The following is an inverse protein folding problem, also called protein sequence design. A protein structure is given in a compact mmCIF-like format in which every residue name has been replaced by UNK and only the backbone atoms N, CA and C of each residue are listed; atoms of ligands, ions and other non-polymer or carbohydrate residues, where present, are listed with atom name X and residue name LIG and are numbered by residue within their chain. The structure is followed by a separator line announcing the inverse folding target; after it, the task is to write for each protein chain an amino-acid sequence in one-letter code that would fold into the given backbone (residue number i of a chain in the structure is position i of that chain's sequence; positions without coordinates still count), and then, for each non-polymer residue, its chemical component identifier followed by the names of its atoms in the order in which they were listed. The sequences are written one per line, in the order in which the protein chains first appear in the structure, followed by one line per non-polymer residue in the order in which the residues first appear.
data_IF_759299203931
#
_entry.id   IF_759299203931
#
_cell.length_a   1.000
_cell.length_b   1.000
_cell.length_c   1.000
_cell.angle_alpha   90.00
_cell.angle_beta   90.00
_cell.angle_gamma   90.00
#
_symmetry.space_group_name_H-M   'P 1'
#
loop_
_entity.id
_entity.type
_entity.pdbx_description
1 polymer ?
#
# COMPACT_ATOMS: atom_id res chain seq x y z
N UNK A 1 -10.45 -73.78 3.17
CA UNK A 1 -11.39 -72.85 3.22
C UNK A 1 -10.84 -71.31 3.23
N UNK A 2 -11.29 -70.35 2.16
CA UNK A 2 -10.59 -69.07 2.38
C UNK A 2 -11.50 -68.25 3.31
N UNK A 3 -10.65 -67.61 4.08
CA UNK A 3 -10.88 -66.22 4.61
C UNK A 3 -10.75 -64.79 4.06
N UNK A 4 -11.71 -64.29 4.11
CA UNK A 4 -11.82 -63.28 3.11
C UNK A 4 -10.84 -61.63 4.48
N UNK A 5 -9.70 -61.36 4.03
CA UNK A 5 -9.84 -60.22 5.13
C UNK A 5 -10.01 -58.79 4.21
N UNK A 6 -10.90 -58.49 4.56
CA UNK A 6 -11.29 -57.22 4.15
C UNK A 6 -10.61 -55.88 4.85
N UNK A 7 -9.06 -55.25 4.37
CA UNK A 7 -9.08 -54.22 4.18
C UNK A 7 -9.73 -53.13 3.55
N UNK A 8 -10.18 -52.17 4.78
CA UNK A 8 -10.73 -51.11 4.43
C UNK A 8 -9.77 -49.70 4.54
N UNK A 9 -9.45 -49.20 3.33
CA UNK A 9 -8.23 -48.13 3.21
C UNK A 9 -8.98 -46.99 3.74
N UNK A 10 -8.55 -46.93 5.15
CA UNK A 10 -8.81 -45.64 5.13
C UNK A 10 -7.85 -44.26 4.52
N UNK A 11 -8.27 -43.63 3.59
CA UNK A 11 -7.99 -42.55 2.75
C UNK A 11 -7.79 -40.90 3.42
N UNK A 12 -7.53 -40.92 4.66
CA UNK A 12 -7.14 -39.90 5.21
C UNK A 12 -6.80 -38.72 3.94
N UNK A 13 -7.85 -38.01 3.73
CA UNK A 13 -7.63 -36.92 2.77
C UNK A 13 -6.84 -35.28 3.70
N UNK A 14 -5.47 -35.49 3.60
CA UNK A 14 -5.00 -34.35 4.52
C UNK A 14 -5.51 -32.88 2.94
N UNK A 15 -5.95 -31.88 3.29
CA UNK A 15 -6.73 -31.02 2.86
C UNK A 15 -5.20 -29.92 3.04
N UNK A 16 -4.52 -29.75 1.86
CA UNK A 16 -3.40 -28.85 1.83
C UNK A 16 -3.91 -27.78 1.32
N UNK A 17 -4.88 -26.71 2.29
CA UNK A 17 -5.18 -25.20 2.41
C UNK A 17 -3.93 -24.36 1.92
N UNK A 18 -3.84 -24.48 0.40
CA UNK A 18 -3.31 -23.74 0.06
C UNK A 18 -3.43 -22.00 0.35
N UNK A 19 -2.91 -21.45 1.34
CA UNK A 19 -3.21 -19.65 1.45
C UNK A 19 -2.35 -19.11 0.41
N UNK A 20 -3.95 -18.63 -0.44
CA UNK A 20 -3.18 -17.86 -2.15
C UNK A 20 -2.91 -16.51 -1.06
N UNK A 21 -1.91 -15.89 -0.62
CA UNK A 21 -2.04 -14.35 -0.38
C UNK A 21 -2.13 -13.84 -2.02
N UNK A 22 -3.53 -13.22 -1.97
CA UNK A 22 -3.65 -12.23 -2.78
C UNK A 22 -2.83 -11.12 -3.04
N UNK A 23 -1.79 -11.28 -3.79
CA UNK A 23 -0.63 -10.64 -4.43
C UNK A 23 -1.41 -9.63 -5.62
N UNK A 24 -2.10 -8.75 -5.42
CA UNK A 24 -2.72 -7.95 -6.07
C UNK A 24 -1.06 -6.99 -6.88
N UNK A 25 -0.99 -8.03 -8.12
CA UNK A 25 0.85 -7.60 -8.10
C UNK A 25 0.34 -5.95 -9.26
N UNK A 26 0.50 -4.93 -8.27
CA UNK A 26 1.15 -3.64 -9.00
C UNK A 26 2.74 -3.62 -9.16
N UNK A 27 2.46 -3.32 -10.48
CA UNK A 27 3.95 -3.08 -10.91
C UNK A 27 4.84 -1.98 -10.07
N UNK A 28 4.48 -1.02 -8.83
CA UNK A 28 5.10 -0.58 -8.10
C UNK A 28 5.41 -1.03 -7.18
N UNK A 29 4.68 -1.88 -6.16
CA UNK A 29 5.22 -2.70 -4.92
C UNK A 29 6.36 -2.76 -4.65
N UNK A 30 6.56 -4.06 -5.31
CA UNK A 30 7.51 -4.69 -5.22
C UNK A 30 8.92 -4.33 -5.42
N UNK A 31 9.36 -3.09 -6.42
CA UNK A 31 10.29 -2.32 -6.66
C UNK A 31 10.85 -1.50 -5.55
N UNK A 32 9.44 -0.57 -5.13
CA UNK A 32 9.48 0.30 -3.91
C UNK A 32 9.92 -0.24 -2.82
N UNK A 33 9.31 -1.46 -2.48
CA UNK A 33 10.06 -2.01 -0.93
C UNK A 33 11.20 -2.67 -0.97
N UNK A 34 11.89 -3.08 -1.93
CA UNK A 34 13.10 -3.03 -2.34
C UNK A 34 14.30 -2.20 -1.97
N UNK A 35 13.76 -1.23 -2.56
CA UNK A 35 14.78 0.66 -2.13
C UNK A 35 13.75 0.96 -1.28
N UNK A 36 12.88 0.86 -0.60
CA UNK A 36 12.37 1.36 0.91
C UNK A 36 11.60 0.32 1.77
N UNK A 37 12.11 -0.70 2.21
CA UNK A 37 11.84 -1.36 3.19
C UNK A 37 10.67 -1.49 3.82
N UNK A 38 11.20 0.02 4.61
CA UNK A 38 10.69 0.53 6.01
C UNK A 38 9.32 1.75 5.44
N UNK A 39 9.12 1.88 4.24
CA UNK A 39 8.55 2.55 3.76
C UNK A 39 7.51 2.62 2.78
N UNK A 40 7.12 1.01 2.66
CA UNK A 40 6.28 0.52 2.31
C UNK A 40 5.40 -0.20 2.92
N UNK A 41 4.05 0.15 2.90
CA UNK A 41 3.32 -1.13 3.89
C UNK A 41 2.26 -1.96 3.00
N UNK A 42 1.77 -3.21 3.56
CA UNK A 42 0.75 -3.64 2.66
C UNK A 42 -0.47 -3.86 3.57
N UNK A 43 -1.31 -4.41 2.91
CA UNK A 43 -2.95 -4.41 3.73
C UNK A 43 -3.13 -5.04 5.24
N UNK A 44 -1.82 -5.95 5.81
CA UNK A 44 -2.08 -6.74 6.82
C UNK A 44 -1.03 -5.75 7.98
N UNK A 45 -0.62 -4.63 7.94
CA UNK A 45 0.14 -3.86 8.61
C UNK A 45 -1.06 -2.68 9.12
N UNK A 46 -0.57 -2.55 9.89
CA UNK A 46 -1.41 -1.32 11.24
C UNK A 46 -1.28 0.37 10.72
N UNK A 47 0.13 0.56 10.05
CA UNK A 47 0.16 1.59 9.07
C UNK A 47 -0.65 1.39 7.93
N UNK A 48 -0.74 0.74 7.15
CA UNK A 48 -1.89 0.15 5.78
C UNK A 48 -3.35 0.47 6.31
N UNK A 49 -3.74 0.23 7.42
CA UNK A 49 -5.16 0.08 7.92
C UNK A 49 -5.16 1.54 8.20
N UNK A 50 -4.48 2.30 9.03
CA UNK A 50 -4.43 3.58 9.21
C UNK A 50 -4.75 4.35 8.19
N UNK A 51 -3.45 4.41 7.18
CA UNK A 51 -3.87 5.61 6.44
C UNK A 51 -4.68 5.08 5.12
N UNK A 52 -4.95 3.99 4.98
CA UNK A 52 -6.06 3.77 4.13
C UNK A 52 -7.36 4.53 4.42
N UNK A 53 -7.44 4.31 5.62
CA UNK A 53 -8.56 4.96 6.35
C UNK A 53 -8.92 6.66 6.58
N UNK A 54 -7.64 7.08 6.29
CA UNK A 54 -7.46 8.82 6.83
C UNK A 54 -7.71 9.85 5.78
N UNK A 55 -8.94 9.67 5.27
CA UNK A 55 -9.50 10.22 4.45
C UNK A 55 -10.96 11.12 4.71
N UNK A 56 -11.37 12.11 4.12
CA UNK A 56 -12.74 12.85 4.60
C UNK A 56 -13.82 12.73 4.15
N UNK A 57 -13.95 11.54 3.41
CA UNK A 57 -15.20 11.51 2.74
C UNK A 57 -15.21 9.28 2.51
N UNK A 58 -16.38 8.86 2.96
CA UNK A 58 -16.34 7.15 2.78
C UNK A 58 -16.23 7.31 0.73
N UNK A 59 -16.41 8.35 -0.07
CA UNK A 59 -16.40 7.82 -1.14
C UNK A 59 -15.04 7.40 -1.79
N UNK A 60 -13.85 7.93 -1.18
CA UNK A 60 -12.16 7.74 -0.93
C UNK A 60 -11.99 6.71 -0.75
N UNK A 61 -12.55 5.97 0.09
CA UNK A 61 -11.80 4.52 0.70
C UNK A 61 -12.45 3.98 -0.77
N UNK A 62 -10.86 3.20 -1.05
CA UNK A 62 -10.40 1.99 -1.92
C UNK A 62 -9.33 1.46 -1.38
N UNK A 63 -8.99 0.31 -2.41
CA UNK A 63 -8.36 -0.75 -2.13
C UNK A 63 -6.53 -1.11 -2.59
N UNK A 64 -5.53 0.24 -2.14
CA UNK A 64 -4.47 0.04 -3.08
C UNK A 64 -3.85 -1.21 -2.64
N UNK A 65 -3.49 -1.35 -3.62
CA UNK A 65 -2.36 -2.97 -3.64
C UNK A 65 -1.02 -3.18 -2.21
N UNK A 66 -0.63 -1.46 -2.00
CA UNK A 66 0.61 -1.18 -1.24
C UNK A 66 0.53 0.63 -0.62
N UNK A 67 0.62 0.65 0.18
CA UNK A 67 0.57 2.05 0.83
C UNK A 67 2.42 2.39 0.79
N UNK A 68 2.79 3.45 -0.35
CA UNK A 68 4.00 4.59 0.07
C UNK A 68 3.92 5.59 0.80
N UNK A 69 5.00 5.58 1.74
CA UNK A 69 5.26 6.53 2.57
C UNK A 69 6.23 7.35 3.03
N UNK A 70 6.70 7.94 2.04
CA UNK A 70 7.70 8.97 2.05
C UNK A 70 8.08 9.84 2.87
N UNK A 71 9.48 10.03 3.16
CA UNK A 71 9.93 11.10 4.61
C UNK A 71 10.56 12.34 3.96
N UNK A 72 11.13 12.13 2.79
CA UNK A 72 11.88 13.56 2.25
C UNK A 72 11.30 13.51 0.77
N UNK A 73 11.80 14.82 0.06
CA UNK A 73 11.73 15.34 -1.08
C UNK A 73 12.57 14.02 -2.11
N UNK A 74 13.52 13.92 -1.85
CA UNK A 74 14.41 12.46 -1.95
C UNK A 74 13.33 10.99 -2.66
N UNK A 75 12.92 10.65 -1.87
CA UNK A 75 12.03 9.22 -1.67
C UNK A 75 11.15 9.61 -2.13
N UNK A 76 10.31 10.82 -2.76
CA UNK A 76 9.16 11.10 -3.26
C UNK A 76 9.77 10.81 -4.54
N UNK A 77 11.03 12.24 -5.29
CA UNK A 77 11.39 11.87 -6.48
C UNK A 77 11.81 10.41 -6.85
N UNK A 78 12.96 9.93 -6.08
CA UNK A 78 13.45 8.33 -6.53
C UNK A 78 11.67 7.54 -6.40
N UNK A 79 10.71 7.40 -5.67
CA UNK A 79 9.51 6.69 -6.03
C UNK A 79 9.07 6.70 -7.54
N UNK A 80 8.71 7.99 -7.63
CA UNK A 80 8.36 8.44 -8.91
C UNK A 80 8.73 7.65 -10.36
N UNK A 81 10.43 8.01 -10.22
CA UNK A 81 11.21 7.31 -10.90
C UNK A 81 11.12 5.81 -11.03
N UNK A 82 11.38 5.18 -9.49
CA UNK A 82 10.21 4.02 -9.61
C UNK A 82 8.91 3.10 -10.12
N UNK A 83 7.99 4.10 -9.98
CA UNK A 83 6.76 4.29 -10.73
C UNK A 83 7.03 3.92 -11.95
N UNK A 84 7.16 5.44 -12.62
CA UNK A 84 7.48 5.10 -13.94
C UNK A 84 8.04 4.30 -14.39
N UNK A 85 9.60 3.98 -14.29
CA UNK A 85 9.83 2.69 -14.43
C UNK A 85 9.26 1.69 -14.54
N UNK A 86 8.53 1.00 -14.19
CA UNK A 86 7.58 -0.23 -13.69
C UNK A 86 6.53 -0.08 -14.22
N UNK A 87 5.79 1.07 -14.60
CA UNK A 87 4.45 1.32 -15.15
C UNK A 87 3.51 0.88 -14.02
N UNK A 88 4.11 1.53 -12.91
CA UNK A 88 3.11 1.29 -11.78
C UNK A 88 2.34 2.12 -11.59
N UNK A 89 0.91 1.94 -12.05
CA UNK A 89 -0.05 2.69 -11.41
C UNK A 89 0.01 3.35 -10.20
N UNK A 90 -0.55 4.72 -9.73
CA UNK A 90 -0.37 5.27 -8.66
C UNK A 90 -1.43 6.57 -8.06
N UNK A 91 -1.57 6.48 -6.84
CA UNK A 91 -2.58 7.99 -6.73
C UNK A 91 -1.49 8.54 -5.54
N UNK A 92 -1.67 9.56 -5.36
CA UNK A 92 -1.22 10.88 -4.38
C UNK A 92 -1.83 11.41 -3.49
N UNK A 93 -1.68 11.03 -2.12
CA UNK A 93 -2.46 11.44 -0.84
C UNK A 93 -1.66 12.75 -0.43
N UNK A 94 -2.45 13.89 -0.30
CA UNK A 94 -1.86 14.91 1.25
C UNK A 94 -2.95 14.92 2.18
N UNK A 95 -3.61 16.03 2.51
CA UNK A 95 -4.71 15.60 3.41
C UNK A 95 -6.02 15.12 3.30
N UNK A 96 -6.37 14.19 2.10
CA UNK A 96 -7.08 13.65 1.79
C UNK A 96 -8.95 14.57 1.74
N UNK A 97 -8.46 15.54 1.39
CA UNK A 97 -10.20 16.36 1.12
C UNK A 97 -10.62 15.90 -0.15
N UNK A 98 -10.22 15.57 -0.94
CA UNK A 98 -10.33 15.88 -2.63
C UNK A 98 -11.75 14.25 -2.19
N UNK A 99 -12.82 14.46 -2.15
CA UNK A 99 -14.29 13.67 -1.87
C UNK A 99 -14.52 13.18 -3.45
N UNK A 100 -13.80 13.38 -4.81
CA UNK A 100 -14.13 12.54 -6.08
C UNK A 100 -13.60 11.31 -5.55
N UNK A 101 -14.33 10.04 -6.03
CA UNK A 101 -13.49 8.61 -5.78
C UNK A 101 -12.31 8.91 -7.00
N UNK A 102 -11.12 8.15 -6.68
CA UNK A 102 -10.01 7.69 -7.72
C UNK A 102 -9.10 9.28 -7.95
N UNK A 103 -9.31 10.75 -7.41
CA UNK A 103 -8.66 11.57 -7.57
C UNK A 103 -7.54 11.65 -6.10
N UNK A 104 -7.73 10.86 -5.34
CA UNK A 104 -6.57 10.61 -4.16
C UNK A 104 -6.49 9.71 -3.43
N UNK A 105 -6.99 8.17 -3.87
CA UNK A 105 -6.93 7.48 -3.81
C UNK A 105 -6.65 5.96 -5.24
N UNK A 106 -6.71 4.81 -4.58
CA UNK A 106 -6.64 4.02 -5.97
C UNK A 106 -6.89 2.50 -5.45
N UNK A 107 -7.65 1.61 -6.52
CA UNK A 107 -7.82 0.00 -6.93
C UNK A 107 -6.21 -0.39 -7.07
N UNK A 108 -5.83 -1.39 -6.52
CA UNK A 108 -4.67 -2.59 -7.13
C UNK A 108 -3.31 -1.65 -7.25
N UNK A 109 -3.13 -0.30 -6.73
CA UNK A 109 -2.31 -0.16 -7.30
C UNK A 109 -1.21 0.48 -5.58
N UNK A 110 -0.49 1.97 -6.38
CA UNK A 110 0.14 2.25 -4.65
C UNK A 110 0.01 3.69 -4.73
N UNK A 111 -0.71 3.53 -3.38
CA UNK A 111 -1.87 5.01 -2.53
C UNK A 111 -0.26 5.53 -1.80
N UNK A 112 0.39 6.87 -2.39
CA UNK A 112 1.67 7.76 -2.06
C UNK A 112 1.17 8.27 -1.03
N UNK A 113 1.31 8.22 0.51
CA UNK A 113 0.65 9.40 1.11
C UNK A 113 1.82 10.06 1.96
N UNK A 114 1.15 11.23 1.85
CA UNK A 114 2.59 12.68 2.42
C UNK A 114 2.48 12.73 3.74
N UNK A 115 1.98 11.95 4.61
CA UNK A 115 1.82 12.24 6.29
C UNK A 115 2.83 12.66 7.09
N UNK A 116 3.96 11.68 6.49
CA UNK A 116 5.71 12.11 6.87
C UNK A 116 5.90 13.56 6.69
N UNK A 117 5.56 13.82 5.57
CA UNK A 117 6.01 15.16 5.39
C UNK A 117 5.41 16.46 5.65
N UNK A 118 5.52 16.29 6.96
CA UNK A 118 4.83 17.60 7.89
C UNK A 118 5.63 19.03 8.57
N UNK A 119 6.26 19.26 7.44
CA UNK A 119 7.74 20.48 7.83
C UNK A 119 7.09 21.61 7.56
N UNK A 120 7.32 22.30 8.49
CA UNK A 120 6.67 24.02 8.83
C UNK A 120 8.03 24.75 9.50
N UNK A 121 7.89 25.44 8.52
CA UNK A 121 9.28 27.02 8.52
C UNK A 121 8.61 28.55 8.44
N UNK A 122 9.42 29.40 9.07
CA UNK A 122 8.85 30.57 8.69
C UNK A 122 10.36 30.80 8.25
N UNK A 123 9.98 32.20 7.49
CA UNK A 123 11.43 32.57 7.04
C UNK A 123 11.68 34.01 8.00
N UNK A 124 12.98 34.09 8.38
CA UNK A 124 13.73 35.31 9.03
C UNK A 124 13.01 36.38 8.78
N UNK A 125 12.35 37.02 8.44
CA UNK A 125 11.65 38.56 7.93
C UNK A 125 10.07 37.84 8.12
N UNK A 126 9.26 36.82 8.62
CA UNK A 126 8.50 36.47 8.69
C UNK A 126 7.04 36.89 7.44
N UNK A 127 7.62 36.70 6.24
CA UNK A 127 6.61 36.94 5.50
C UNK A 127 6.49 35.80 4.59
N UNK A 128 7.21 34.82 5.32
CA UNK A 128 6.91 33.25 4.41
C UNK A 128 6.69 32.30 4.92
N UNK A 129 5.85 31.39 4.69
CA UNK A 129 5.66 29.87 5.53
C UNK A 129 5.82 28.79 4.25
N UNK A 130 6.76 28.32 4.88
CA UNK A 130 6.89 27.04 4.00
C UNK A 130 6.25 25.51 5.12
N UNK A 131 5.46 24.91 4.31
CA UNK A 131 4.63 24.08 5.04
C UNK A 131 4.72 22.88 3.45
N UNK A 132 5.14 21.71 4.41
CA UNK A 132 4.75 20.72 3.45
C UNK A 132 3.46 20.22 3.68
N UNK A 133 3.79 19.19 2.16
CA UNK A 133 2.22 18.48 1.31
C UNK A 133 1.41 17.65 2.79
N UNK A 134 1.83 17.03 3.57
CA UNK A 134 1.58 16.39 4.58
C UNK A 134 -0.21 16.82 5.58
#
# INVERSE_FOLDING_TARGET
MKSDFRLVALCTLLAISSVTTATTNSNGCAPLTERFPSKVFYPSSDVYEYENAEFWSNTQLLDPACIFRPSSAKDVSDGIRILDATSGKFAIRGGGHMGIKGANNIDDGVLMVMSNLTQMSVSTDKKTLSVGPG
#
